data_IF_358237577270
#
_entry.id   IF_358237577270
#
_cell.length_a   1.000
_cell.length_b   1.000
_cell.length_c   1.000
_cell.angle_alpha   90.00
_cell.angle_beta   90.00
_cell.angle_gamma   90.00
#
_symmetry.space_group_name_H-M   'P 1'
#
loop_
_entity.id
_entity.type
_entity.pdbx_description
1 polymer ?
#
# COMPACT_ATOMS: atom_id res chain seq x y z
N UNK A 1 2.97 6.96 -23.11
CA UNK A 1 2.00 7.30 -21.48
C UNK A 1 1.15 6.18 -22.28
N UNK A 2 0.87 4.78 -21.72
CA UNK A 2 -0.42 4.22 -22.14
C UNK A 2 -1.55 4.90 -21.10
N UNK A 3 -2.72 5.15 -22.62
CA UNK A 3 -4.22 5.94 -22.15
C UNK A 3 -5.13 5.30 -21.93
N UNK A 4 -5.04 3.69 -22.33
CA UNK A 4 -6.18 2.66 -22.10
C UNK A 4 -5.61 1.76 -21.47
N UNK A 5 -5.56 0.91 -20.51
CA UNK A 5 -5.51 -0.01 -20.12
C UNK A 5 -5.83 -1.43 -21.10
N UNK A 6 -6.00 -1.90 -21.63
CA UNK A 6 -6.41 -3.32 -22.43
C UNK A 6 -7.39 -4.17 -21.70
N UNK A 7 -8.42 -4.03 -22.01
CA UNK A 7 -9.42 -4.97 -21.31
C UNK A 7 -9.02 -6.72 -20.94
N UNK A 8 -9.05 -7.36 -20.32
CA UNK A 8 -9.06 -9.07 -19.82
C UNK A 8 -9.68 -9.61 -20.88
N UNK A 9 -11.04 -9.42 -21.16
CA UNK A 9 -12.20 -10.02 -21.87
C UNK A 9 -12.27 -9.17 -23.45
N UNK A 10 -12.43 -10.49 -24.15
CA UNK A 10 -12.83 -9.34 -25.43
C UNK A 10 -14.67 -9.20 -25.13
N UNK A 11 -15.01 -8.43 -25.83
CA UNK A 11 -17.19 -7.96 -25.66
C UNK A 11 -17.39 -9.05 -25.92
N UNK A 12 -17.49 -10.41 -26.65
CA UNK A 12 -18.18 -11.37 -26.63
C UNK A 12 -18.22 -12.28 -25.31
N UNK A 13 -16.86 -12.62 -24.56
CA UNK A 13 -16.72 -13.39 -23.34
C UNK A 13 -17.16 -12.56 -22.34
N UNK A 14 -17.24 -10.98 -22.22
CA UNK A 14 -17.61 -10.16 -21.25
C UNK A 14 -19.41 -10.14 -21.32
N UNK A 15 -19.99 -10.54 -22.44
CA UNK A 15 -21.15 -10.14 -22.71
C UNK A 15 -21.89 -12.19 -22.48
N UNK A 16 -21.30 -12.82 -22.44
CA UNK A 16 -21.55 -13.74 -22.30
C UNK A 16 -21.07 -14.52 -20.35
N UNK A 17 -20.19 -13.78 -19.96
CA UNK A 17 -20.38 -13.81 -18.36
C UNK A 17 -21.31 -12.62 -18.21
N UNK A 18 -21.61 -11.69 -18.33
CA UNK A 18 -22.90 -10.76 -17.73
C UNK A 18 -24.32 -11.75 -18.00
N UNK A 19 -24.31 -12.45 -19.06
CA UNK A 19 -25.59 -13.22 -19.23
C UNK A 19 -25.88 -14.26 -18.04
N UNK A 20 -24.67 -14.74 -17.51
CA UNK A 20 -24.52 -15.72 -16.15
C UNK A 20 -24.46 -15.75 -14.78
N UNK A 21 -23.71 -14.08 -14.67
CA UNK A 21 -23.45 -13.84 -13.50
C UNK A 21 -23.53 -12.43 -13.27
N UNK A 22 -24.22 -11.95 -11.99
CA UNK A 22 -23.80 -10.68 -11.52
C UNK A 22 -23.15 -10.03 -11.42
N UNK A 23 -22.32 -8.93 -11.53
CA UNK A 23 -21.16 -8.42 -11.75
C UNK A 23 -21.63 -6.61 -11.05
N UNK A 24 -20.93 -6.95 -10.05
CA UNK A 24 -20.45 -5.68 -9.35
C UNK A 24 -19.61 -4.80 -9.46
N UNK A 25 -20.04 -3.34 -9.90
CA UNK A 25 -19.58 -2.45 -10.60
C UNK A 25 -18.93 -2.90 -12.01
N UNK A 26 -17.72 -2.58 -11.85
CA UNK A 26 -16.96 -2.61 -13.22
C UNK A 26 -16.55 -4.13 -13.46
N UNK A 27 -16.46 -5.09 -12.22
CA UNK A 27 -16.15 -6.90 -12.40
C UNK A 27 -14.82 -6.97 -12.05
N UNK A 28 -13.92 -6.06 -11.50
CA UNK A 28 -12.28 -6.28 -11.30
C UNK A 28 -12.42 -5.82 -9.94
N UNK A 29 -11.61 -6.32 -9.27
CA UNK A 29 -11.42 -6.48 -7.78
C UNK A 29 -11.05 -5.15 -7.51
N UNK A 30 -12.44 -4.44 -6.21
CA UNK A 30 -11.36 -3.03 -6.06
C UNK A 30 -11.82 -2.87 -4.21
N UNK A 31 -11.48 -1.97 -3.87
CA UNK A 31 -11.96 -1.85 -2.62
C UNK A 31 -10.96 -2.31 -1.63
N UNK A 32 -9.87 -2.53 -1.52
CA UNK A 32 -9.04 -3.72 -0.84
C UNK A 32 -8.07 -3.10 0.06
N UNK A 33 -7.33 -3.36 0.72
CA UNK A 33 -6.52 -3.05 1.73
C UNK A 33 -5.31 -4.55 1.22
N UNK A 34 -4.33 -4.18 0.43
CA UNK A 34 -3.39 -5.56 0.14
C UNK A 34 -2.31 -5.50 1.59
N UNK A 35 -2.04 -6.78 1.69
CA UNK A 35 -0.78 -6.85 2.58
C UNK A 35 0.71 -7.07 1.94
N UNK A 36 0.95 -5.02 1.70
CA UNK A 36 2.06 -4.97 1.73
C UNK A 36 3.41 -5.29 2.56
N UNK A 37 3.02 -5.53 3.83
CA UNK A 37 4.08 -5.87 4.70
C UNK A 37 4.89 -6.89 4.96
N UNK A 38 4.16 -8.32 4.28
CA UNK A 38 4.55 -8.85 4.23
C UNK A 38 5.28 -9.23 3.18
N UNK A 39 5.25 -8.96 1.84
CA UNK A 39 5.83 -8.40 0.83
C UNK A 39 7.63 -7.72 0.40
N UNK A 40 6.87 -6.51 1.61
CA UNK A 40 7.81 -5.67 1.66
C UNK A 40 9.29 -5.87 2.64
N UNK A 41 8.20 -7.36 3.80
CA UNK A 41 9.29 -7.45 4.40
C UNK A 41 10.24 -8.40 3.99
N UNK A 42 9.67 -9.36 3.22
CA UNK A 42 10.20 -10.74 2.57
C UNK A 42 10.86 -10.82 1.46
N UNK A 43 10.75 -9.57 0.22
CA UNK A 43 10.82 -9.94 -0.44
C UNK A 43 10.62 -10.62 -1.76
N UNK A 44 10.24 -10.22 -3.32
CA UNK A 44 9.72 -11.18 -4.09
C UNK A 44 10.44 -12.26 -4.28
N UNK A 45 11.89 -12.81 -3.95
CA UNK A 45 12.37 -13.91 -4.30
C UNK A 45 11.87 -14.75 -3.37
N UNK A 46 11.57 -14.36 -2.36
CA UNK A 46 11.43 -15.06 -0.85
C UNK A 46 9.77 -15.51 -1.49
N UNK A 47 9.03 -14.77 -1.70
CA UNK A 47 7.18 -14.75 -2.06
C UNK A 47 7.26 -16.11 -3.28
N UNK A 48 8.39 -15.83 -4.25
CA UNK A 48 8.62 -17.04 -5.38
C UNK A 48 9.01 -18.48 -4.39
N UNK A 49 9.66 -18.35 -4.26
CA UNK A 49 10.05 -19.66 -3.13
C UNK A 49 9.19 -20.28 -2.60
N UNK A 50 8.21 -19.59 -1.86
CA UNK A 50 6.71 -19.93 -0.99
C UNK A 50 6.09 -20.49 -2.04
N UNK A 51 5.85 -19.83 -3.82
CA UNK A 51 4.85 -20.52 -4.62
C UNK A 51 5.58 -21.53 -5.29
N UNK A 52 6.98 -21.82 -5.30
CA UNK A 52 7.69 -23.36 -6.15
C UNK A 52 7.87 -23.97 -4.65
N UNK A 53 7.50 -23.69 -3.62
CA UNK A 53 7.69 -25.20 -1.75
C UNK A 53 5.98 -25.30 -2.48
N UNK A 54 5.10 -24.72 -2.68
CA UNK A 54 3.81 -25.38 -2.83
C UNK A 54 3.30 -25.71 -4.18
N UNK A 55 4.08 -25.23 -5.37
CA UNK A 55 4.11 -26.36 -6.00
C UNK A 55 4.05 -27.62 -6.26
N UNK A 56 5.54 -27.54 -5.33
CA UNK A 56 6.18 -29.11 -5.34
C UNK A 56 4.99 -30.06 -4.40
N UNK A 57 3.83 -29.44 -4.10
CA UNK A 57 2.59 -30.57 -3.36
C UNK A 57 2.07 -31.46 -4.75
N UNK A 58 2.09 -32.51 -4.56
CA UNK A 58 1.46 -33.11 -5.73
C UNK A 58 -0.07 -33.34 -5.02
N UNK A 59 -0.75 -32.78 -4.13
CA UNK A 59 -1.75 -33.05 -3.99
C UNK A 59 -2.61 -32.03 -5.03
N UNK A 60 -2.31 -31.31 -5.04
CA UNK A 60 -2.73 -30.14 -5.99
C UNK A 60 -3.20 -30.28 -7.22
N UNK A 61 -4.68 -29.71 -7.48
CA UNK A 61 -5.85 -29.42 -8.84
C UNK A 61 -4.80 -29.16 -9.53
N UNK A 62 -5.15 -28.85 -11.11
CA UNK A 62 -4.90 -27.93 -12.04
C UNK A 62 -5.01 -26.86 -12.26
N UNK A 63 -6.07 -26.53 -11.41
CA UNK A 63 -7.10 -24.57 -10.90
C UNK A 63 -5.61 -24.21 -9.89
N UNK A 64 -5.46 -24.77 -9.10
CA UNK A 64 -4.82 -24.60 -8.09
C UNK A 64 -2.82 -24.43 -8.74
N UNK A 65 -2.54 -25.23 -9.30
CA UNK A 65 -0.94 -25.25 -10.42
C UNK A 65 -1.34 -24.33 -11.20
N UNK A 66 -2.18 -23.71 -12.16
CA UNK A 66 -2.48 -22.81 -13.08
C UNK A 66 -2.19 -21.34 -11.76
N UNK A 67 -3.16 -21.50 -10.68
CA UNK A 67 -2.76 -20.23 -10.08
C UNK A 67 -1.47 -19.69 -9.42
N UNK A 68 -1.15 -20.48 -9.16
CA UNK A 68 0.29 -20.71 -8.66
C UNK A 68 1.38 -20.25 -9.68
N UNK A 69 1.60 -20.99 -10.63
CA UNK A 69 2.30 -20.36 -11.86
C UNK A 69 2.17 -19.26 -12.57
N UNK A 70 0.57 -18.45 -12.56
CA UNK A 70 0.23 -17.29 -12.78
C UNK A 70 1.16 -16.44 -11.53
N UNK A 71 1.18 -16.59 -10.51
CA UNK A 71 1.21 -15.35 -9.44
C UNK A 71 2.62 -15.89 -9.58
N UNK A 72 3.28 -16.51 -9.57
CA UNK A 72 5.26 -16.84 -10.22
C UNK A 72 5.36 -15.63 -11.09
N UNK A 73 4.28 -15.27 -12.69
CA UNK A 73 4.34 -15.16 -13.93
C UNK A 73 4.37 -13.38 -13.19
N UNK A 74 3.42 -13.13 -12.45
CA UNK A 74 3.44 -11.88 -11.85
C UNK A 74 4.51 -10.73 -11.11
N UNK A 75 4.95 -12.04 -10.33
CA UNK A 75 6.45 -11.85 -9.64
C UNK A 75 7.05 -11.22 -10.06
N UNK A 76 7.53 -12.31 -11.08
CA UNK A 76 8.17 -11.95 -12.84
C UNK A 76 8.42 -10.86 -13.17
N UNK A 77 7.07 -10.44 -13.47
CA UNK A 77 6.88 -8.78 -14.48
C UNK A 77 7.08 -7.96 -13.59
N UNK A 78 7.10 -7.96 -12.32
CA UNK A 78 7.21 -7.11 -11.14
C UNK A 78 8.89 -6.71 -11.27
N UNK A 79 9.56 -7.61 -11.33
CA UNK A 79 10.58 -7.68 -10.97
C UNK A 79 11.82 -7.02 -11.91
N UNK A 80 11.36 -7.67 -13.33
CA UNK A 80 11.52 -7.04 -14.62
C UNK A 80 10.88 -5.04 -14.81
N UNK A 81 10.00 -4.98 -14.47
CA UNK A 81 9.53 -3.89 -14.42
C UNK A 81 10.70 -2.98 -13.58
N UNK A 82 10.94 -3.51 -12.18
CA UNK A 82 11.64 -2.60 -10.98
C UNK A 82 13.37 -2.97 -12.49
N UNK A 83 13.78 -4.03 -12.24
CA UNK A 83 14.78 -3.77 -13.23
C UNK A 83 15.24 -2.64 -14.65
N UNK A 84 13.99 -2.83 -15.05
CA UNK A 84 13.77 -1.61 -15.99
C UNK A 84 14.26 -0.36 -15.54
N UNK A 85 13.86 0.38 -14.63
CA UNK A 85 13.74 1.21 -13.99
C UNK A 85 14.45 1.53 -13.18
N UNK A 86 15.26 0.23 -12.17
CA UNK A 86 17.02 -0.01 -12.01
C UNK A 86 18.28 0.80 -13.44
N UNK A 87 17.95 0.19 -14.08
CA UNK A 87 18.51 0.46 -15.20
C UNK A 87 18.53 2.07 -16.06
N UNK A 88 17.54 2.55 -16.09
CA UNK A 88 17.00 4.10 -16.41
C UNK A 88 17.95 4.61 -15.62
N UNK A 89 17.69 4.30 -14.36
CA UNK A 89 18.15 5.23 -12.86
C UNK A 89 19.62 5.51 -13.36
N UNK A 90 20.52 4.07 -13.51
CA UNK A 90 21.73 4.20 -13.71
C UNK A 90 22.46 4.87 -14.96
N UNK A 91 21.08 4.88 -16.02
CA UNK A 91 21.56 5.72 -17.33
C UNK A 91 21.31 7.24 -17.31
N UNK A 92 20.82 7.78 -16.14
CA UNK A 92 20.51 8.65 -15.46
C UNK A 92 21.33 9.66 -14.70
N UNK A 93 22.59 8.92 -14.30
CA UNK A 93 23.66 8.89 -13.04
C UNK A 93 22.52 8.73 -11.89
N UNK A 94 21.48 8.49 -11.43
CA UNK A 94 20.64 8.11 -10.67
C UNK A 94 21.29 6.54 -9.53
N UNK A 95 23.02 6.86 -9.13
CA UNK A 95 23.19 5.53 -8.71
C UNK A 95 22.89 4.88 -7.47
N UNK A 96 22.55 5.66 -6.32
CA UNK A 96 21.61 5.50 -5.07
C UNK A 96 20.02 5.16 -5.38
N UNK A 97 19.55 5.46 -6.41
CA UNK A 97 17.71 5.14 -6.76
C UNK A 97 18.04 3.57 -7.71
N UNK A 98 19.61 3.76 -8.45
CA UNK A 98 19.53 2.50 -8.82
C UNK A 98 19.81 1.23 -8.22
N UNK A 99 20.48 1.31 -6.80
CA UNK A 99 21.01 0.37 -6.06
C UNK A 99 19.77 0.33 -5.33
N UNK A 100 18.87 1.06 -5.05
CA UNK A 100 17.91 0.43 -3.96
C UNK A 100 16.61 -0.11 -4.84
N UNK A 101 16.74 0.49 -5.91
CA UNK A 101 15.77 -0.46 -6.87
C UNK A 101 16.14 -2.02 -7.26
N UNK A 102 17.47 -2.25 -7.37
CA UNK A 102 18.26 -3.37 -7.56
C UNK A 102 17.76 -4.44 -6.37
N UNK A 103 18.00 -3.42 -5.73
CA UNK A 103 17.98 -4.15 -3.73
C UNK A 103 16.18 -5.12 -3.47
N UNK A 104 15.43 -3.87 -4.22
CA UNK A 104 13.80 -4.33 -3.86
C UNK A 104 13.16 -5.39 -5.05
N UNK A 105 14.23 -5.12 -5.85
CA UNK A 105 13.72 -5.83 -7.30
C UNK A 105 13.80 -7.45 -6.38
N UNK A 106 14.29 -7.94 -5.73
CA UNK A 106 14.60 -9.49 -5.16
C UNK A 106 14.39 -9.64 -3.70
N UNK A 107 15.40 -8.94 -2.63
CA UNK A 107 15.01 -9.24 -1.03
C UNK A 107 13.78 -7.91 -0.65
N UNK A 108 13.66 -8.56 0.25
CA UNK A 108 13.02 -7.97 1.27
C UNK A 108 13.81 -6.17 1.63
N UNK A 109 13.14 -5.12 1.97
CA UNK A 109 13.51 -3.86 2.22
C UNK A 109 14.20 -3.82 3.65
N UNK A 110 15.52 -3.10 3.52
CA UNK A 110 16.48 -2.75 4.84
C UNK A 110 16.10 -1.31 5.63
N UNK A 111 15.84 -0.68 5.03
CA UNK A 111 15.93 1.07 4.55
C UNK A 111 14.15 1.61 4.68
N UNK A 112 13.68 2.90 5.32
CA UNK A 112 12.73 3.35 5.06
C UNK A 112 12.78 3.71 3.38
N UNK A 113 14.05 3.78 3.02
CA UNK A 113 13.66 4.25 1.07
C UNK A 113 13.24 3.22 0.69
N UNK A 114 14.29 2.11 1.10
CA UNK A 114 13.81 0.31 0.13
C UNK A 114 12.23 0.61 0.44
N UNK A 115 11.61 0.37 1.68
CA UNK A 115 10.65 0.07 1.73
C UNK A 115 9.59 0.53 1.10
N UNK A 116 9.60 2.42 1.29
CA UNK A 116 8.52 2.54 0.55
C UNK A 116 8.48 3.26 -0.95
N UNK A 117 10.14 2.37 -1.53
CA UNK A 117 10.47 2.79 -3.26
C UNK A 117 9.43 1.05 -3.52
N UNK A 118 9.42 -0.24 -2.52
CA UNK A 118 9.16 -1.69 -2.74
C UNK A 118 7.10 -1.07 -3.25
N UNK A 119 6.56 -0.27 -2.00
CA UNK A 119 5.75 -0.19 -2.01
C UNK A 119 4.86 0.75 -2.95
N UNK A 120 5.54 1.71 -3.34
CA UNK A 120 5.32 2.34 -4.76
C UNK A 120 5.52 1.43 -5.55
N UNK A 121 6.12 0.83 -6.02
CA UNK A 121 6.24 -0.43 -7.19
C UNK A 121 5.04 -1.73 -6.87
N UNK A 122 4.90 -2.27 -5.77
CA UNK A 122 3.88 -3.06 -5.79
C UNK A 122 2.47 -2.46 -5.63
N UNK A 123 1.97 -1.02 -5.27
CA UNK A 123 0.79 -0.52 -5.38
C UNK A 123 0.64 0.46 -6.94
N UNK A 124 1.63 0.30 -7.41
CA UNK A 124 1.58 0.68 -8.93
C UNK A 124 0.97 -0.40 -9.75
N UNK A 125 1.85 -1.42 -9.48
CA UNK A 125 1.75 -2.86 -10.12
C UNK A 125 0.30 -3.25 -10.10
N UNK A 126 -0.33 -3.16 -8.74
CA UNK A 126 -1.93 -3.62 -8.57
C UNK A 126 -2.65 -2.65 -9.31
N UNK A 127 -2.69 -1.49 -9.26
CA UNK A 127 -3.46 -0.80 -10.37
C UNK A 127 -3.32 -1.02 -12.03
N UNK A 128 -1.93 -0.91 -12.10
CA UNK A 128 -2.10 -1.68 -13.71
C UNK A 128 -2.86 -2.92 -13.51
N UNK A 129 -2.47 -3.60 -12.50
CA UNK A 129 -3.54 -5.07 -12.78
C UNK A 129 -4.94 -4.74 -13.17
N UNK A 130 -5.38 -3.80 -13.11
CA UNK A 130 -6.83 -3.44 -13.18
C UNK A 130 -8.23 -3.13 -12.15
N UNK A 131 -7.26 -3.35 -10.80
CA UNK A 131 -7.42 -3.10 -9.74
C UNK A 131 -7.79 -1.49 -9.34
N UNK A 132 -8.81 -1.27 -8.72
CA UNK A 132 -9.26 0.16 -8.35
C UNK A 132 -9.46 0.44 -6.91
N UNK A 133 -9.42 1.99 -6.38
CA UNK A 133 -9.53 1.65 -4.70
C UNK A 133 -8.39 0.93 -4.04
N UNK A 134 -7.41 0.86 -4.01
CA UNK A 134 -5.73 0.01 -3.48
C UNK A 134 -6.04 1.63 -2.14
N UNK A 135 -5.95 0.77 -1.24
CA UNK A 135 -5.50 1.42 0.57
C UNK A 135 -4.32 1.09 0.20
N UNK A 136 -3.69 2.00 1.09
CA UNK A 136 -2.26 1.77 1.69
C UNK A 136 -1.85 1.20 3.52
N UNK A 137 -3.62 0.87 3.68
CA UNK A 137 -3.20 0.18 5.08
C UNK A 137 -2.77 0.93 5.97
N UNK A 138 -2.16 0.28 7.20
CA UNK A 138 -1.61 0.89 7.84
C UNK A 138 -0.56 1.43 7.80
N UNK A 139 -0.22 2.22 7.44
CA UNK A 139 1.60 2.13 6.42
C UNK A 139 2.06 2.75 7.98
N UNK A 140 1.95 3.60 8.90
CA UNK A 140 2.80 4.30 10.12
C UNK A 140 2.80 2.84 10.87
N UNK A 141 2.75 1.74 10.68
CA UNK A 141 2.94 0.30 11.53
C UNK A 141 4.31 -0.31 10.88
N UNK A 142 3.40 -1.15 9.52
CA UNK A 142 4.11 -1.57 8.60
C UNK A 142 5.68 -1.23 8.27
N UNK A 143 5.68 0.12 7.71
CA UNK A 143 6.63 0.42 8.46
C UNK A 143 7.84 1.69 9.05
N UNK A 144 7.41 1.75 10.23
CA UNK A 144 7.82 1.86 11.40
C UNK A 144 8.96 1.00 11.84
N UNK A 145 9.34 0.00 11.82
CA UNK A 145 10.57 -0.79 11.80
C UNK A 145 11.57 -0.27 11.12
N UNK A 146 11.34 -0.14 9.83
CA UNK A 146 12.21 0.53 8.31
C UNK A 146 12.86 2.00 9.12
N UNK A 147 11.64 2.50 9.70
CA UNK A 147 11.74 4.16 9.89
C UNK A 147 12.79 3.98 11.10
N UNK A 148 12.82 3.16 12.45
CA UNK A 148 13.41 3.13 13.55
C UNK A 148 14.86 2.76 13.31
N UNK A 149 15.01 1.95 12.47
CA UNK A 149 16.19 1.08 11.93
C UNK A 149 17.16 2.75 11.42
N UNK A 150 16.35 3.31 10.84
CA UNK A 150 17.34 4.19 9.59
C UNK A 150 17.65 5.45 10.94
N UNK A 151 16.76 5.84 11.75
CA UNK A 151 17.06 6.91 13.12
C UNK A 151 17.66 6.55 14.16
N UNK A 152 18.09 5.24 14.56
CA UNK A 152 18.26 4.56 15.49
C UNK A 152 20.06 4.02 14.68
N UNK A 153 20.00 4.12 13.81
CA UNK A 153 21.60 3.35 12.98
C UNK A 153 22.28 5.13 12.61
N UNK A 154 21.50 6.13 12.37
CA UNK A 154 22.32 7.34 12.10
C UNK A 154 22.62 7.27 10.57
N UNK A 155 21.40 6.53 9.77
CA UNK A 155 21.37 6.09 8.25
C UNK A 155 20.51 7.68 7.86
N UNK A 156 19.84 7.84 8.66
CA UNK A 156 18.70 9.21 8.25
C UNK A 156 18.43 9.92 9.59
N UNK A 157 18.57 11.46 9.98
CA UNK A 157 18.08 11.86 10.13
C UNK A 157 16.56 12.20 10.16
N UNK A 158 16.29 12.51 11.40
CA UNK A 158 14.34 12.62 11.46
C UNK A 158 14.20 13.86 10.06
N UNK A 159 14.82 14.50 10.00
CA UNK A 159 14.61 15.66 8.59
C UNK A 159 14.53 14.80 7.43
N UNK A 160 15.43 13.60 7.08
CA UNK A 160 15.27 13.38 5.86
C UNK A 160 14.48 12.44 5.52
N UNK A 161 14.36 12.00 6.67
CA UNK A 161 12.84 10.87 6.71
C UNK A 161 12.03 11.15 6.36
N UNK A 162 11.67 12.56 6.94
CA UNK A 162 10.61 13.74 6.67
C UNK A 162 10.20 13.82 5.15
N UNK A 163 11.65 13.93 4.27
CA UNK A 163 11.68 14.46 3.28
C UNK A 163 10.83 13.18 2.05
N UNK A 164 11.71 12.33 2.64
CA UNK A 164 10.94 10.64 2.11
C UNK A 164 9.63 10.69 2.20
N UNK A 165 9.22 10.55 3.29
CA UNK A 165 8.06 10.86 3.20
C UNK A 165 6.64 11.79 2.80
N UNK A 166 7.19 13.07 2.32
CA UNK A 166 7.09 13.99 1.52
C UNK A 166 6.87 13.20 -0.20
N UNK A 167 8.00 13.12 -0.45
CA UNK A 167 8.20 12.58 -1.51
C UNK A 167 7.25 11.17 -1.93
N UNK A 168 7.10 10.29 -1.18
CA UNK A 168 6.23 9.28 -1.43
C UNK A 168 4.93 10.03 -1.05
N UNK A 169 4.04 10.61 -0.76
CA UNK A 169 2.66 11.57 -0.94
C UNK A 169 3.10 12.13 -2.06
N UNK A 170 4.08 12.98 -2.74
CA UNK A 170 4.12 13.32 -4.05
C UNK A 170 3.87 12.40 -4.81
N UNK A 171 4.56 11.18 -4.76
CA UNK A 171 4.29 10.00 -5.66
C UNK A 171 3.40 9.27 -5.76
N UNK A 172 2.43 9.61 -5.22
CA UNK A 172 1.13 8.93 -4.61
C UNK A 172 -0.10 9.59 -5.83
N UNK A 173 0.26 10.97 -6.10
CA UNK A 173 -0.36 11.90 -7.02
C UNK A 173 0.38 12.70 -8.38
N UNK A 174 1.47 11.45 -8.36
CA UNK A 174 2.35 11.82 -9.94
C UNK A 174 1.60 11.08 -10.70
N UNK A 175 0.57 10.31 -10.65
CA UNK A 175 0.38 8.92 -11.77
C UNK A 175 -1.72 8.93 -11.41
N UNK A 176 -2.20 10.43 -11.21
CA UNK A 176 -3.45 10.01 -10.99
C UNK A 176 -3.88 9.92 -12.12
N UNK A 177 -3.82 10.52 -13.79
CA UNK A 177 -4.39 9.96 -15.04
C UNK A 177 -4.60 8.39 -15.04
N UNK A 178 -3.80 7.33 -14.55
CA UNK A 178 -3.65 6.49 -14.78
C UNK A 178 -4.79 5.52 -13.90
N UNK A 179 -5.13 5.99 -12.93
CA UNK A 179 -6.90 5.99 -11.89
C UNK A 179 -7.63 6.81 -12.29
N UNK A 180 -8.72 5.38 -12.62
CA UNK A 180 -10.32 5.65 -12.80
C UNK A 180 -10.95 6.20 -11.80
N UNK A 181 -11.69 6.99 -11.94
CA UNK A 181 -12.83 7.33 -10.50
C UNK A 181 -14.24 8.27 -10.96
N UNK A 182 -14.78 8.34 -10.35
CA UNK A 182 -15.80 9.28 -10.53
C UNK A 182 -15.52 10.92 -10.49
N UNK A 183 -14.50 11.11 -9.58
CA UNK A 183 -13.91 12.22 -9.52
C UNK A 183 -12.39 12.27 -9.96
N UNK A 184 -11.95 12.84 -11.00
CA UNK A 184 -11.01 13.31 -11.51
C UNK A 184 -9.96 13.45 -10.44
N UNK A 185 -9.06 12.87 -10.35
CA UNK A 185 -7.65 13.12 -9.31
C UNK A 185 -8.29 12.99 -7.85
N UNK A 186 -9.51 12.12 -7.20
CA UNK A 186 -9.74 11.48 -6.04
C UNK A 186 -9.13 9.52 -6.64
N UNK A 187 -8.14 9.33 -6.16
CA UNK A 187 -8.02 7.64 -6.33
C UNK A 187 -8.09 7.00 -5.12
N UNK A 188 -8.65 7.22 -4.49
CA UNK A 188 -9.20 6.55 -3.58
C UNK A 188 -8.09 5.79 -2.37
N UNK A 189 -6.92 6.24 -2.46
CA UNK A 189 -5.45 5.68 -1.91
C UNK A 189 -5.46 6.31 -0.58
N UNK A 190 -6.30 5.84 0.77
CA UNK A 190 -6.55 5.63 1.57
C UNK A 190 -5.20 5.03 2.24
N UNK A 191 -4.97 5.72 3.48
CA UNK A 191 -4.10 5.62 4.15
C UNK A 191 -4.62 5.53 5.77
N UNK A 192 -3.82 4.38 6.42
CA UNK A 192 -4.64 4.48 8.27
C UNK A 192 -3.38 4.75 9.25
N UNK A 193 -3.55 5.83 10.12
CA UNK A 193 -2.61 5.98 10.87
C UNK A 193 -3.13 5.28 12.35
N UNK A 194 -2.26 5.16 13.45
CA UNK A 194 -2.82 5.50 14.63
C UNK A 194 -3.62 3.88 14.95
N UNK A 195 -4.40 4.13 15.99
CA UNK A 195 -5.07 2.81 16.85
C UNK A 195 -4.31 2.18 18.34
N UNK A 196 -4.93 1.27 18.48
CA UNK A 196 -4.57 0.24 19.27
C UNK A 196 -3.76 -1.01 18.97
N UNK A 197 -2.90 -1.41 19.59
CA UNK A 197 -2.33 -2.96 19.86
C UNK A 197 -3.44 -3.90 20.64
N UNK A 198 -3.25 -4.99 20.31
CA UNK A 198 -4.05 -6.02 21.10
C UNK A 198 -3.62 -5.86 22.72
N UNK A 199 -2.97 -5.52 23.07
CA UNK A 199 -2.33 -5.34 24.74
C UNK A 199 -3.05 -3.90 25.09
N UNK A 200 -3.71 -2.80 24.30
CA UNK A 200 -4.31 -1.72 24.29
C UNK A 200 -3.42 -0.45 24.62
N UNK A 201 -2.02 -1.01 23.83
CA UNK A 201 -0.92 0.38 23.87
C UNK A 201 -1.22 1.39 22.44
N UNK A 202 -1.22 2.37 22.54
CA UNK A 202 -1.25 3.39 21.48
C UNK A 202 -0.23 2.91 20.82
N UNK A 203 -0.27 2.64 18.67
CA UNK A 203 0.54 2.67 17.99
C UNK A 203 0.15 4.28 17.12
N UNK A 204 -0.15 4.95 17.45
CA UNK A 204 0.53 6.04 16.69
C UNK A 204 1.50 7.05 17.27
N UNK A 205 2.67 6.83 16.47
CA UNK A 205 4.00 7.00 16.59
C UNK A 205 4.33 7.93 15.72
N UNK A 206 5.94 8.31 15.86
CA UNK A 206 6.66 9.39 15.38
C UNK A 206 6.06 9.16 13.44
N UNK A 207 6.19 8.26 13.13
CA UNK A 207 5.61 8.41 11.70
C UNK A 207 4.55 8.86 11.19
N UNK A 208 3.72 7.96 12.13
CA UNK A 208 1.97 9.16 12.39
C UNK A 208 2.26 10.36 11.93
N UNK A 209 2.83 10.94 12.60
CA UNK A 209 3.01 12.44 13.01
C UNK A 209 3.79 13.25 11.96
N UNK A 210 5.01 12.18 11.24
CA UNK A 210 5.36 12.94 9.65
C UNK A 210 3.99 13.20 8.76
N UNK A 211 3.38 11.45 8.98
CA UNK A 211 2.13 11.94 7.81
C UNK A 211 1.38 12.58 7.65
N UNK A 212 0.80 13.21 9.11
CA UNK A 212 -0.14 14.58 9.19
C UNK A 212 0.76 15.78 9.02
N UNK A 213 1.54 15.84 9.08
CA UNK A 213 2.66 16.85 8.95
C UNK A 213 2.76 16.98 7.50
N UNK A 214 3.61 16.25 6.48
CA UNK A 214 3.33 16.11 4.85
C UNK A 214 2.08 16.17 4.29
N UNK A 215 0.99 15.84 4.74
CA UNK A 215 -0.15 16.35 4.05
C UNK A 215 -0.91 17.25 4.58
N UNK A 216 -0.36 17.99 6.01
CA UNK A 216 -0.83 19.40 6.15
C UNK A 216 0.28 20.49 5.21
N UNK A 217 1.51 20.30 5.08
CA UNK A 217 2.27 20.90 3.63
C UNK A 217 2.31 20.97 2.63
N UNK A 218 1.73 19.56 2.26
CA UNK A 218 2.03 19.37 0.28
C UNK A 218 0.30 19.81 0.44
N UNK A 219 -0.64 19.70 0.91
CA UNK A 219 -2.19 20.28 0.91
C UNK A 219 -2.73 19.22 -0.56
N UNK A 220 -2.07 17.63 -0.92
CA UNK A 220 -2.63 17.19 -1.77
C UNK A 220 -3.60 16.45 -1.59
N UNK A 221 -4.43 16.02 -2.44
CA UNK A 221 -5.25 15.08 -2.31
C UNK A 221 -5.29 13.59 -1.83
N UNK A 222 -4.37 12.93 -2.66
CA UNK A 222 -3.53 11.31 -1.46
C UNK A 222 -2.07 11.70 -0.80
N UNK A 223 -2.03 10.49 -0.11
CA UNK A 223 -2.92 9.57 0.65
C UNK A 223 -3.81 10.28 1.36
N UNK A 224 -4.96 9.59 1.53
CA UNK A 224 -6.30 10.68 2.35
C UNK A 224 -6.23 9.49 3.41
N UNK A 225 -5.42 10.51 4.75
CA UNK A 225 -5.59 10.14 5.99
C UNK A 225 -6.75 9.79 6.92
N UNK A 226 -6.65 8.27 7.43
CA UNK A 226 -7.50 7.59 8.37
C UNK A 226 -7.08 7.76 9.76
N UNK A 227 -7.10 8.39 10.48
CA UNK A 227 -6.26 8.14 12.01
C UNK A 227 -7.78 7.30 12.66
N UNK A 228 -7.20 6.26 13.41
CA UNK A 228 -7.93 5.42 14.17
C UNK A 228 -7.63 5.89 15.82
N UNK A 229 -9.15 6.25 16.38
CA UNK A 229 -9.47 7.15 17.38
C UNK A 229 -10.42 5.91 18.38
N UNK A 230 -10.23 6.29 19.63
CA UNK A 230 -10.99 5.72 20.83
C UNK A 230 -11.48 6.78 21.68
N UNK A 231 -12.48 6.10 22.32
CA UNK A 231 -12.73 6.74 23.78
C UNK A 231 -11.43 7.77 24.83
N UNK A 232 -10.37 7.03 24.80
CA UNK A 232 -9.21 7.37 25.76
C UNK A 232 -8.16 8.08 24.73
N UNK A 233 -8.49 8.45 23.59
CA UNK A 233 -7.57 8.74 22.32
C UNK A 233 -6.58 10.22 23.20
N UNK A 234 -5.35 10.10 23.25
CA UNK A 234 -4.80 11.79 23.64
C UNK A 234 -5.09 12.65 23.11
N UNK A 235 -5.35 14.20 23.22
CA UNK A 235 -5.96 15.14 22.77
C UNK A 235 -4.99 15.77 21.97
N UNK A 236 -4.08 15.54 22.37
CA UNK A 236 -2.59 16.11 21.30
C UNK A 236 -2.84 15.65 19.41
N UNK A 237 -3.41 13.91 19.55
CA UNK A 237 -3.69 13.19 18.44
C UNK A 237 -4.89 14.09 17.92
N UNK A 238 -6.12 14.84 18.26
CA UNK A 238 -7.07 15.15 17.70
C UNK A 238 -6.49 16.84 17.53
N UNK A 239 -5.82 17.33 18.37
CA UNK A 239 -5.41 18.76 17.89
C UNK A 239 -4.39 18.27 16.81
N UNK A 240 -3.02 17.76 16.65
CA UNK A 240 -2.58 17.26 15.02
C UNK A 240 -3.55 17.11 14.14
N UNK A 241 -4.58 16.00 14.24
CA UNK A 241 -5.78 15.79 13.18
C UNK A 241 -6.53 16.93 12.90
N UNK A 242 -6.74 17.81 13.79
CA UNK A 242 -7.27 18.89 13.53
C UNK A 242 -7.03 20.18 12.50
N UNK A 243 -5.20 20.22 13.09
CA UNK A 243 -4.70 21.07 12.17
C UNK A 243 -4.87 20.99 10.47
N UNK A 244 -4.67 19.45 10.14
CA UNK A 244 -5.12 19.25 8.98
C UNK A 244 -6.60 19.19 8.50
N UNK A 245 -7.82 19.03 9.26
CA UNK A 245 -8.78 19.43 9.08
C UNK A 245 -9.11 21.03 8.63
N UNK A 246 -8.49 21.87 9.40
CA UNK A 246 -8.36 22.91 8.85
C UNK A 246 -7.89 23.19 7.40
N UNK A 247 -6.99 22.55 6.94
CA UNK A 247 -6.66 22.69 5.42
C UNK A 247 -7.91 22.73 4.67
N UNK A 248 -8.68 22.10 5.12
CA UNK A 248 -9.73 22.02 3.84
C UNK A 248 -10.15 21.07 3.31
N UNK A 249 -9.32 20.38 3.05
CA UNK A 249 -8.91 18.91 1.75
C UNK A 249 -10.16 17.77 1.97
N UNK A 250 -11.32 17.54 3.21
CA UNK A 250 -11.97 17.06 3.45
C UNK A 250 -11.35 16.00 4.45
N UNK A 251 -10.20 15.73 5.00
CA UNK A 251 -9.52 14.62 6.08
C UNK A 251 -8.55 15.82 7.06
N UNK A 252 -7.94 14.25 8.00
CA UNK A 252 -8.15 13.44 7.91
C UNK A 252 -9.67 12.63 8.44
N UNK A 253 -9.78 11.53 8.42
CA UNK A 253 -11.27 11.03 8.44
C UNK A 253 -10.83 10.33 10.02
N UNK A 254 -11.67 10.67 10.82
CA UNK A 254 -11.50 9.93 12.07
C UNK A 254 -12.32 8.71 12.44
N UNK A 255 -11.35 7.35 12.59
CA UNK A 255 -12.47 5.77 12.17
C UNK A 255 -12.09 5.38 14.25
N UNK A 256 -13.54 5.72 14.60
CA UNK A 256 -14.18 4.90 15.83
C UNK A 256 -13.82 3.76 16.46
N UNK A 257 -12.47 3.11 16.98
CA UNK A 257 -11.96 1.63 17.01
C UNK A 257 -13.16 1.25 18.55
N UNK A 258 -14.00 1.76 19.19
CA UNK A 258 -14.96 1.60 20.21
C UNK A 258 -15.92 1.02 19.61
N UNK A 259 -16.43 1.37 18.31
CA UNK A 259 -17.62 1.25 17.54
C UNK A 259 -17.26 -0.21 17.00
N UNK A 260 -16.18 0.32 15.72
CA UNK A 260 -14.88 -0.55 14.60
C UNK A 260 -14.97 -1.53 15.22
N UNK A 261 -14.49 -2.12 16.52
CA UNK A 261 -13.51 -3.15 16.80
C UNK A 261 -14.76 -4.11 16.84
N UNK A 262 -15.62 -3.93 18.04
CA UNK A 262 -16.41 -4.60 18.16
C UNK A 262 -17.49 -4.94 17.35
N UNK A 263 -17.74 -4.08 16.04
CA UNK A 263 -18.80 -4.50 15.07
C UNK A 263 -18.25 -5.53 13.61
N UNK A 264 -16.81 -5.20 14.04
CA UNK A 264 -15.53 -6.63 13.13
C UNK A 264 -15.73 -7.80 13.94
N UNK A 265 -15.62 -7.86 15.47
CA UNK A 265 -15.36 -9.11 16.36
C UNK A 265 -17.08 -9.83 15.78
N UNK A 266 -18.10 -8.70 16.13
CA UNK A 266 -19.41 -9.65 15.57
C UNK A 266 -19.72 -10.28 13.86
N UNK A 267 -18.97 -9.81 13.32
CA UNK A 267 -18.62 -10.31 11.85
C UNK A 267 -18.24 -11.60 11.82
N UNK A 268 -17.28 -12.06 12.59
CA UNK A 268 -16.64 -13.16 12.52
C UNK A 268 -14.65 -13.29 13.17
N UNK A 269 -14.34 -11.82 12.38
CA UNK A 269 -12.95 -11.84 12.52
C UNK A 269 -12.80 -12.05 14.60
N UNK A 270 -11.17 -12.45 14.58
CA UNK A 270 -10.81 -12.00 15.66
C UNK A 270 -10.19 -10.79 16.63
N UNK A 271 -9.99 -10.96 17.43
CA UNK A 271 -9.35 -9.48 17.98
C UNK A 271 -8.31 -9.06 17.43
N UNK A 272 -7.59 -10.07 17.21
CA UNK A 272 -5.99 -9.54 16.60
C UNK A 272 -6.23 -9.46 15.11
N UNK A 273 -7.35 -9.80 14.33
CA UNK A 273 -7.29 -9.65 12.99
C UNK A 273 -7.98 -8.06 13.12
N UNK A 274 -8.96 -7.81 14.24
CA UNK A 274 -9.65 -6.18 14.13
C UNK A 274 -9.05 -5.25 14.46
N UNK A 275 -7.93 -5.56 15.36
CA UNK A 275 -6.77 -4.43 15.84
C UNK A 275 -5.31 -4.23 15.22
N UNK A 276 -5.60 -5.49 14.80
CA UNK A 276 -4.32 -5.17 13.39
C UNK A 276 -4.35 -4.59 12.36
#
# INVERSE_FOLDING_TARGET
TVTEVPEIFTPQEWDGIKASHYIHERGTVCNISPDYETTIRLGLDARKAEIASRLADDSLDQEQRIFLGSVALCIEAVQELTGRYAAHAREAGQADTAQVLEAVRTRGARSLREALQLLRILHFAIWEAGNYHNTLGRFDQYMYPYFRHDIDSGVLTEEEAFDLVEEFFLACNKDSDLYPGMQQGDNGQSMVLGGRAANGDYLFNRLSEMCLRASCELELIDPKINIRVDADTPDEIFFLGSQLTRKGLGFPQYSNDDVIVPGLMKKGYSEQETVS
#
